data_IF_600926418181
#
_entry.id   IF_600926418181
#
_cell.length_a   1.000
_cell.length_b   1.000
_cell.length_c   1.000
_cell.angle_alpha   90.00
_cell.angle_beta   90.00
_cell.angle_gamma   90.00
#
_symmetry.space_group_name_H-M   'P 1'
#
loop_
_entity.id
_entity.type
_entity.pdbx_description
1 polymer ?
#
# COMPACT_ATOMS: atom_id res chain seq x y z
N UNK A 1 11.90 -0.91 -9.70
CA UNK A 1 12.79 0.29 -8.90
C UNK A 1 11.78 0.81 -7.54
N UNK A 2 11.06 1.52 -7.76
CA UNK A 2 10.11 2.41 -6.66
C UNK A 2 9.57 1.25 -5.51
N UNK A 3 8.68 0.08 -6.13
CA UNK A 3 8.38 -0.71 -4.71
C UNK A 3 9.39 -1.34 -4.06
N UNK A 4 10.32 -1.99 -4.69
CA UNK A 4 11.78 -2.22 -4.15
C UNK A 4 12.00 -1.28 -2.78
N UNK A 5 11.98 -0.13 -3.21
CA UNK A 5 12.94 0.64 -2.71
C UNK A 5 12.40 1.06 -1.03
N UNK A 6 10.48 1.56 -1.56
CA UNK A 6 9.69 1.87 -0.66
C UNK A 6 10.10 0.69 0.60
N UNK A 7 9.37 -0.73 -0.24
CA UNK A 7 9.96 -1.55 0.75
C UNK A 7 10.82 -1.77 2.00
N UNK A 8 12.18 -1.46 1.38
CA UNK A 8 13.40 -1.46 2.24
C UNK A 8 12.91 -0.35 3.12
N UNK A 9 12.66 0.77 2.59
CA UNK A 9 12.92 1.93 3.69
C UNK A 9 11.74 1.59 4.93
N UNK A 10 10.35 1.15 4.22
CA UNK A 10 9.74 1.22 5.17
C UNK A 10 9.91 -0.36 6.69
N UNK A 11 10.76 -1.50 5.87
CA UNK A 11 11.13 -2.66 6.67
C UNK A 11 12.40 -1.89 7.59
N UNK A 12 12.84 -0.66 7.33
CA UNK A 12 13.78 -0.35 8.12
C UNK A 12 13.27 0.34 9.24
N UNK A 13 11.84 0.86 8.78
CA UNK A 13 11.09 1.81 10.02
C UNK A 13 10.76 0.72 11.02
N UNK A 14 10.32 -0.10 10.81
CA UNK A 14 9.57 -1.29 11.34
C UNK A 14 10.88 -1.94 12.22
N UNK A 15 11.68 -2.39 11.32
CA UNK A 15 13.31 -2.63 12.00
C UNK A 15 13.94 -1.66 13.72
N UNK A 16 13.65 0.21 12.85
CA UNK A 16 14.14 1.09 14.29
C UNK A 16 12.70 1.24 15.28
N UNK A 17 12.04 0.66 14.85
CA UNK A 17 10.63 0.35 16.24
C UNK A 17 9.19 0.64 15.70
N UNK A 18 8.89 1.21 14.42
CA UNK A 18 7.68 1.89 14.36
C UNK A 18 6.62 0.08 14.12
N UNK A 19 5.69 0.33 15.20
CA UNK A 19 4.67 -0.71 15.47
C UNK A 19 3.30 -0.59 14.34
N UNK A 20 3.38 -0.04 13.00
CA UNK A 20 2.77 -0.06 12.08
C UNK A 20 3.25 1.12 10.64
N UNK A 21 2.02 0.30 9.63
CA UNK A 21 2.88 1.38 8.58
C UNK A 21 1.74 1.62 8.33
N UNK A 22 1.53 3.44 7.45
CA UNK A 22 0.40 3.41 6.74
C UNK A 22 1.24 4.47 5.25
N UNK A 23 0.49 3.34 3.91
CA UNK A 23 0.75 3.84 2.78
C UNK A 23 -0.36 5.00 2.25
N UNK A 24 -0.12 6.03 1.71
CA UNK A 24 -0.65 7.08 1.32
C UNK A 24 -1.16 7.32 -0.44
N UNK A 25 -1.86 6.88 -1.05
CA UNK A 25 -2.48 6.82 -2.12
C UNK A 25 -3.20 8.29 -2.59
N UNK A 26 -2.68 9.35 -1.75
CA UNK A 26 -3.15 10.78 -1.65
C UNK A 26 -3.38 11.42 -3.05
N UNK A 27 -2.78 10.37 -4.68
CA UNK A 27 -2.96 11.62 -5.79
C UNK A 27 -4.02 10.63 -6.66
N UNK A 28 -4.85 9.77 -6.29
CA UNK A 28 -5.43 8.69 -6.47
C UNK A 28 -6.72 9.17 -7.66
N UNK A 29 -7.43 10.18 -7.19
CA UNK A 29 -8.23 10.90 -7.60
C UNK A 29 -8.02 11.57 -8.69
N UNK A 30 -7.08 11.81 -9.41
CA UNK A 30 -6.73 11.84 -10.84
C UNK A 30 -6.47 10.90 -11.47
N UNK A 31 -6.66 9.63 -11.13
CA UNK A 31 -7.01 8.73 -12.36
C UNK A 31 -7.70 8.23 -12.72
N UNK A 32 -8.04 7.75 -14.14
CA UNK A 32 -8.98 6.94 -14.66
C UNK A 32 -9.54 5.81 -14.22
N UNK A 33 -10.53 5.38 -13.99
CA UNK A 33 -10.50 3.75 -13.50
C UNK A 33 -9.95 2.58 -13.93
N UNK A 34 -10.19 3.27 -15.12
CA UNK A 34 -9.05 1.93 -16.04
C UNK A 34 -7.55 1.60 -15.63
N UNK A 35 -7.05 3.09 -15.01
CA UNK A 35 -5.90 2.41 -14.82
C UNK A 35 -5.27 1.85 -13.18
N UNK A 36 -6.36 2.61 -12.54
CA UNK A 36 -6.60 2.00 -10.95
C UNK A 36 -5.98 1.06 -10.57
N UNK A 37 -6.13 0.03 -11.37
CA UNK A 37 -6.10 -1.36 -10.89
C UNK A 37 -4.27 -1.53 -11.09
N UNK A 38 -3.85 -1.05 -12.31
CA UNK A 38 -2.20 -1.37 -13.28
C UNK A 38 -1.50 -0.26 -11.81
N UNK A 39 -2.09 1.12 -11.65
CA UNK A 39 -0.84 1.93 -11.08
C UNK A 39 -0.99 1.93 -9.41
N UNK A 40 -2.38 1.73 -8.41
CA UNK A 40 -2.36 1.61 -7.60
C UNK A 40 -2.57 0.24 -7.13
N UNK A 41 -3.45 -0.35 -7.18
CA UNK A 41 -4.18 -1.54 -6.68
C UNK A 41 -2.78 -2.94 -6.89
N UNK A 42 -2.13 -3.08 -8.13
CA UNK A 42 -0.92 -3.58 -8.47
C UNK A 42 0.14 -3.48 -7.76
N UNK A 43 0.37 -2.48 -7.57
CA UNK A 43 1.79 -2.56 -6.85
C UNK A 43 1.84 -2.06 -5.36
N UNK A 44 0.53 -1.54 -4.74
CA UNK A 44 0.08 -1.71 -3.40
C UNK A 44 0.39 -3.26 -2.87
N UNK A 45 -0.58 -4.09 -3.31
CA UNK A 45 -0.38 -5.44 -3.62
C UNK A 45 0.88 -6.35 -3.36
N UNK A 46 1.88 -5.75 -4.53
CA UNK A 46 3.50 -6.10 -4.40
C UNK A 46 4.31 -5.67 -3.06
N UNK A 47 3.61 -4.37 -2.92
CA UNK A 47 4.20 -3.25 -2.09
C UNK A 47 4.18 -3.99 -0.62
N UNK A 48 2.87 -4.45 -0.10
CA UNK A 48 2.48 -4.69 1.13
C UNK A 48 3.05 -6.16 1.15
N UNK A 49 2.92 -7.41 0.24
CA UNK A 49 3.44 -8.62 0.35
C UNK A 49 4.78 -8.48 0.56
N UNK A 50 5.93 -7.65 -0.05
CA UNK A 50 7.18 -7.55 0.65
C UNK A 50 7.39 -7.09 1.84
N UNK A 51 7.20 -5.98 2.34
CA UNK A 51 6.81 -5.38 3.49
C UNK A 51 6.72 -6.65 4.43
N UNK A 52 5.44 -7.45 4.58
CA UNK A 52 4.99 -8.05 5.52
C UNK A 52 5.99 -9.81 5.72
N UNK A 53 6.99 -9.44 4.83
CA UNK A 53 8.01 -10.90 4.63
C UNK A 53 8.82 -10.84 5.88
N UNK A 54 9.08 -9.47 6.86
CA UNK A 54 10.15 -10.06 7.84
C UNK A 54 9.35 -9.62 9.09
N UNK A 55 8.76 -9.02 9.09
CA UNK A 55 7.90 -8.49 11.13
C UNK A 55 6.44 -8.49 10.89
N UNK A 56 5.84 -8.52 9.31
CA UNK A 56 4.48 -8.76 9.65
C UNK A 56 3.91 -7.47 10.23
N UNK A 57 4.38 -6.32 10.06
CA UNK A 57 3.44 -4.94 10.32
C UNK A 57 2.06 -4.91 10.33
N UNK A 58 1.13 -4.78 11.02
CA UNK A 58 -0.43 -3.86 10.47
C UNK A 58 0.17 -2.74 9.60
N UNK A 59 -0.56 -3.24 7.93
CA UNK A 59 -0.52 -2.33 6.93
C UNK A 59 -1.76 -1.04 6.94
N UNK A 60 -1.70 0.23 6.92
CA UNK A 60 -3.20 0.85 6.56
C UNK A 60 -2.81 1.35 5.39
N UNK A 61 -3.97 1.35 4.30
CA UNK A 61 -3.69 1.88 3.24
C UNK A 61 -4.75 2.72 2.87
N UNK A 62 -4.30 4.39 3.26
CA UNK A 62 -5.33 5.55 2.93
C UNK A 62 -5.26 6.04 0.61
N UNK A 63 -6.26 5.83 0.36
CA UNK A 63 -6.56 5.56 -0.61
C UNK A 63 -7.90 7.30 -1.21
N UNK A 64 -7.33 8.38 -1.96
CA UNK A 64 -8.44 9.20 -1.52
C UNK A 64 -9.81 9.04 -2.62
N UNK A 65 -9.53 8.07 -3.91
CA UNK A 65 -10.74 6.73 -4.09
C UNK A 65 -11.68 6.16 -3.59
N UNK A 66 -11.43 5.77 -2.22
CA UNK A 66 -11.55 5.22 -1.57
C UNK A 66 -12.91 4.05 -2.09
N UNK A 67 -14.17 4.81 -2.10
CA UNK A 67 -15.49 4.54 -1.95
C UNK A 67 -15.54 4.09 -3.62
N UNK A 68 -14.75 4.78 -4.15
CA UNK A 68 -15.22 4.01 -5.86
C UNK A 68 -14.40 2.82 -6.13
N UNK A 69 -13.52 2.34 -5.20
CA UNK A 69 -12.51 1.24 -5.63
C UNK A 69 -12.10 0.46 -4.18
N UNK A 70 -13.31 0.92 -3.52
CA UNK A 70 -12.98 -0.10 -2.17
C UNK A 70 -12.79 -1.68 -2.40
N UNK A 71 -13.25 -2.38 -3.17
CA UNK A 71 -13.13 -3.62 -3.23
C UNK A 71 -12.06 -4.10 -4.23
N UNK A 72 -11.43 -3.41 -4.68
CA UNK A 72 -9.78 -3.36 -5.36
C UNK A 72 -9.12 -3.18 -4.23
N UNK A 73 -9.55 -2.21 -3.33
CA UNK A 73 -8.82 -1.88 -2.28
C UNK A 73 -8.35 -2.70 -1.53
N UNK A 74 -9.17 -3.08 -1.13
CA UNK A 74 -9.56 -4.95 0.07
C UNK A 74 -8.42 -5.87 -0.23
N UNK A 75 -8.88 -5.90 -1.80
CA UNK A 75 -7.80 -7.15 -2.04
C UNK A 75 -6.66 -7.00 -2.43
N UNK A 76 -5.76 -5.52 -1.85
CA UNK A 76 -4.04 -5.59 -1.26
C UNK A 76 -3.60 -5.98 -0.73
N UNK A 77 -4.98 -6.61 0.28
CA UNK A 77 -4.16 -7.64 1.53
C UNK A 77 -3.23 -6.49 2.58
N UNK A 78 -3.64 -5.25 2.39
CA UNK A 78 -3.82 -4.43 4.26
C UNK A 78 -4.88 -4.13 4.60
N UNK A 79 -4.31 -4.12 5.83
CA UNK A 79 -5.39 -4.36 7.55
C UNK A 79 -6.23 -3.41 8.25
N UNK A 80 -6.08 -2.50 7.23
CA UNK A 80 -7.35 -1.25 7.39
C UNK A 80 -6.98 -0.34 5.87
N UNK A 81 -8.01 0.45 5.72
CA UNK A 81 -8.31 0.72 4.36
C UNK A 81 -9.31 2.91 4.82
#
# INVERSE_FOLDING_TARGET
EIIKGTAVYLQLQVQAGATAVQLFESSSLRLPPSLFSQYVVTPNTKLIRQIKQDRNPPISLFCRCFYQEFLSLYATGADTL
#
